data_IF_915777736764
#
_entry.id   IF_915777736764
#
_cell.length_a   1.000
_cell.length_b   1.000
_cell.length_c   1.000
_cell.angle_alpha   90.00
_cell.angle_beta   90.00
_cell.angle_gamma   90.00
#
_symmetry.space_group_name_H-M   'P 1'
#
loop_
_entity.id
_entity.type
_entity.pdbx_description
1 polymer ?
#
# COMPACT_ATOMS: atom_id res chain seq x y z
N UNK A 1 -0.13 10.13 8.16
CA UNK A 1 -0.61 8.77 7.81
C UNK A 1 -0.76 7.74 7.08
N UNK A 2 -0.85 6.90 6.36
CA UNK A 2 -1.66 6.49 5.76
C UNK A 2 -2.55 5.53 6.08
N UNK A 3 -3.86 5.74 5.23
CA UNK A 3 -5.29 4.72 5.57
C UNK A 3 -4.71 3.41 4.62
N UNK A 4 -5.34 2.43 5.24
CA UNK A 4 -5.11 0.95 4.47
C UNK A 4 -6.29 1.04 4.87
N UNK A 5 -7.17 0.35 3.72
CA UNK A 5 -8.31 -0.52 3.66
C UNK A 5 -7.86 -1.89 3.40
N UNK A 6 -8.74 -2.84 4.72
CA UNK A 6 -8.26 -4.17 4.76
C UNK A 6 -9.45 -5.03 3.87
N UNK A 7 -9.44 -5.56 3.51
CA UNK A 7 -10.75 -6.53 2.62
C UNK A 7 -11.35 -7.96 4.06
N UNK A 8 -11.90 -7.78 4.11
CA UNK A 8 -12.82 -8.64 4.96
C UNK A 8 -13.92 -9.46 4.95
N UNK A 9 -13.76 -11.02 4.69
CA UNK A 9 -15.74 -11.48 4.83
C UNK A 9 -16.19 -11.64 6.54
N UNK A 10 -17.14 -12.08 6.16
CA UNK A 10 -18.22 -11.80 7.62
C UNK A 10 -17.60 -12.91 8.40
N UNK A 11 -16.72 -14.00 8.18
CA UNK A 11 -16.03 -15.00 8.78
C UNK A 11 -14.97 -14.23 9.47
N UNK A 12 -14.09 -13.61 8.92
CA UNK A 12 -12.90 -12.91 9.24
C UNK A 12 -12.76 -11.88 10.19
N UNK A 13 -13.79 -10.90 9.47
CA UNK A 13 -14.31 -9.78 9.91
C UNK A 13 -14.33 -9.49 11.17
N UNK A 14 -15.19 -10.80 12.28
CA UNK A 14 -15.63 -11.03 13.22
C UNK A 14 -14.09 -10.77 14.24
N UNK A 15 -13.31 -11.94 13.54
CA UNK A 15 -12.26 -12.37 14.43
C UNK A 15 -11.25 -11.25 14.60
N UNK A 16 -10.42 -10.47 13.35
CA UNK A 16 -9.97 -9.25 13.19
C UNK A 16 -10.21 -8.14 14.23
N UNK A 17 -11.58 -8.19 14.26
CA UNK A 17 -12.18 -7.42 15.68
C UNK A 17 -11.89 -7.70 17.49
N UNK A 18 -12.11 -8.84 17.22
CA UNK A 18 -11.98 -9.34 18.88
C UNK A 18 -10.11 -9.92 19.12
N UNK A 19 -9.37 -9.76 18.36
CA UNK A 19 -8.32 -10.65 18.22
C UNK A 19 -7.02 -9.21 17.93
N UNK A 20 -7.86 -7.91 17.84
CA UNK A 20 -7.58 -6.50 17.10
C UNK A 20 -6.02 -7.21 16.41
N UNK A 21 -6.27 -8.12 15.35
CA UNK A 21 -5.30 -7.37 13.83
C UNK A 21 -5.96 -7.51 12.43
N UNK A 22 -5.15 -7.22 11.47
CA UNK A 22 -5.32 -7.02 10.35
C UNK A 22 -4.21 -8.50 9.86
N UNK A 23 -5.15 -9.35 9.01
CA UNK A 23 -4.14 -10.05 7.83
C UNK A 23 -4.57 -10.50 6.15
N UNK A 24 -3.89 -10.62 5.91
CA UNK A 24 -4.02 -11.09 4.45
C UNK A 24 -3.59 -12.49 3.53
N UNK A 25 -3.59 -13.20 2.81
CA UNK A 25 -3.34 -14.38 2.71
C UNK A 25 -3.69 -14.98 1.28
N UNK A 26 -3.26 -16.08 1.04
CA UNK A 26 -3.10 -16.33 -0.35
C UNK A 26 -3.99 -18.02 0.02
N UNK A 27 -4.92 -18.26 -0.05
CA UNK A 27 -5.70 -19.65 -0.06
C UNK A 27 -4.94 -20.62 0.93
N UNK A 28 -4.58 -21.77 0.69
CA UNK A 28 -3.50 -22.61 1.35
C UNK A 28 -2.15 -22.64 1.06
N UNK A 29 -1.69 -21.55 0.08
CA UNK A 29 -0.12 -21.67 -0.07
C UNK A 29 0.25 -21.59 1.11
N UNK A 30 1.59 -22.05 0.98
CA UNK A 30 2.38 -22.59 2.17
C UNK A 30 4.05 -21.80 1.49
N UNK A 31 4.64 -21.28 1.96
CA UNK A 31 5.53 -20.56 1.20
C UNK A 31 6.83 -19.88 2.21
N UNK A 32 8.13 -20.33 2.61
CA UNK A 32 9.48 -19.53 2.80
C UNK A 32 9.90 -18.68 2.07
N UNK A 33 9.45 -17.20 2.32
CA UNK A 33 10.35 -16.12 1.70
C UNK A 33 11.50 -15.95 2.39
N UNK A 34 11.75 -15.85 4.01
CA UNK A 34 12.92 -15.54 4.41
C UNK A 34 14.21 -16.68 3.70
N UNK A 35 13.84 -18.15 3.18
CA UNK A 35 15.32 -18.95 2.77
C UNK A 35 14.85 -18.67 1.27
N UNK A 36 16.09 -18.86 0.43
CA UNK A 36 16.47 -18.67 -0.96
C UNK A 36 16.16 -20.06 -1.59
N UNK A 37 16.59 -21.43 -1.16
CA UNK A 37 16.64 -22.17 -1.37
C UNK A 37 15.24 -23.46 -2.45
N UNK A 38 14.52 -22.96 -2.21
CA UNK A 38 12.63 -23.61 -2.33
C UNK A 38 13.07 -22.81 -3.78
N UNK A 39 12.84 -23.89 -4.89
CA UNK A 39 11.73 -23.26 -5.96
C UNK A 39 10.74 -22.84 -6.17
N UNK A 40 10.07 -21.81 -6.69
CA UNK A 40 8.99 -21.45 -6.53
C UNK A 40 8.59 -20.62 -7.88
N UNK A 41 7.70 -21.56 -8.19
CA UNK A 41 6.98 -20.96 -10.05
C UNK A 41 6.86 -19.29 -10.10
N UNK A 42 7.40 -18.55 -10.78
CA UNK A 42 7.68 -16.79 -10.83
C UNK A 42 6.54 -16.14 -10.74
N UNK A 43 5.27 -16.75 -11.39
CA UNK A 43 3.55 -16.19 -10.87
C UNK A 43 3.19 -16.30 -9.60
N UNK A 44 3.67 -17.19 -8.91
CA UNK A 44 3.15 -17.87 -7.50
C UNK A 44 4.16 -16.61 -6.88
N UNK A 45 5.32 -16.54 -6.98
CA UNK A 45 6.25 -15.46 -6.38
C UNK A 45 6.18 -14.23 -6.43
N UNK A 46 5.66 -13.58 -7.48
CA UNK A 46 5.41 -12.28 -7.51
C UNK A 46 3.46 -11.90 -7.29
N UNK A 47 3.18 -12.75 -7.15
CA UNK A 47 1.91 -12.61 -6.76
C UNK A 47 2.15 -12.71 -5.00
N UNK A 48 2.74 -13.38 -4.44
CA UNK A 48 3.50 -13.44 -2.99
C UNK A 48 3.97 -11.79 -2.58
N UNK A 49 4.91 -11.54 -3.39
CA UNK A 49 5.58 -10.08 -3.48
C UNK A 49 4.62 -8.98 -3.57
N UNK A 50 3.97 -9.15 -4.34
CA UNK A 50 2.84 -7.90 -4.39
C UNK A 50 2.23 -7.73 -3.26
N UNK A 51 1.56 -8.70 -2.45
CA UNK A 51 1.43 -8.83 -1.08
C UNK A 51 1.88 -8.79 0.06
N UNK A 52 3.26 -9.11 0.01
CA UNK A 52 4.53 -8.56 0.73
C UNK A 52 4.40 -6.70 0.55
N UNK A 53 5.07 -6.85 -0.43
CA UNK A 53 5.26 -4.77 -0.73
C UNK A 53 3.65 -4.44 -0.37
N UNK A 54 2.28 -4.97 -0.32
CA UNK A 54 1.50 -3.98 -0.09
C UNK A 54 1.22 -4.07 2.06
N UNK A 55 1.90 -4.79 2.58
CA UNK A 55 2.25 -4.92 4.41
C UNK A 55 3.23 -4.36 4.21
N UNK A 56 4.12 -3.95 3.61
CA UNK A 56 5.54 -3.82 3.68
C UNK A 56 5.43 -1.76 3.81
N UNK A 57 4.61 -1.51 3.41
CA UNK A 57 4.45 0.23 3.06
C UNK A 57 3.92 0.38 4.63
N UNK A 58 3.40 -0.29 5.30
CA UNK A 58 2.13 -0.26 6.68
C UNK A 58 3.13 -0.01 7.45
N UNK A 59 2.47 1.60 8.67
CA UNK A 59 3.80 2.08 9.71
C UNK A 59 2.54 1.68 10.49
N UNK A 60 3.46 1.94 11.88
CA UNK A 60 2.81 2.23 13.41
C UNK A 60 2.01 3.72 13.03
N UNK A 61 0.94 3.95 13.64
CA UNK A 61 0.19 4.74 13.35
C UNK A 61 -0.58 5.07 12.06
N UNK A 62 -0.40 4.49 11.37
CA UNK A 62 -1.38 4.19 9.82
C UNK A 62 -2.71 3.94 10.47
N UNK A 63 -3.78 4.56 9.69
CA UNK A 63 -5.33 4.03 9.99
C UNK A 63 -5.27 2.68 9.32
N UNK A 64 -6.50 1.86 9.61
CA UNK A 64 -7.44 0.80 9.42
C UNK A 64 -8.41 1.39 9.11
N UNK A 65 -9.08 1.12 7.92
CA UNK A 65 -10.60 0.80 7.66
C UNK A 65 -11.17 -0.50 6.91
N UNK A 66 -12.22 -1.22 7.75
CA UNK A 66 -12.14 -2.56 7.15
C UNK A 66 -13.30 -2.33 5.88
N UNK A 67 -13.26 -3.05 4.54
CA UNK A 67 -14.37 -3.21 3.88
C UNK A 67 -14.69 -4.61 3.76
N UNK A 68 -16.01 -5.07 4.46
CA UNK A 68 -16.96 -6.45 4.46
C UNK A 68 -17.16 -6.36 3.09
N UNK A 69 -16.64 -7.27 2.05
CA UNK A 69 -17.32 -8.09 0.89
C UNK A 69 -18.96 -8.28 1.42
N UNK A 70 -19.61 -8.15 -0.15
CA UNK A 70 -21.19 -8.86 -0.49
C UNK A 70 -20.81 -10.23 0.10
N UNK A 71 -21.71 -11.19 0.58
CA UNK A 71 -21.84 -12.16 0.44
C UNK A 71 -23.58 -12.31 0.54
N UNK A 72 -24.36 -12.43 -0.51
CA UNK A 72 -25.71 -13.20 -0.28
C UNK A 72 -26.50 -14.63 0.78
N UNK A 73 -25.35 -15.22 0.68
CA UNK A 73 -25.88 -16.45 1.57
C UNK A 73 -25.58 -16.11 3.01
N UNK A 74 -24.74 -15.52 3.58
CA UNK A 74 -24.74 -14.62 4.40
C UNK A 74 -25.58 -13.38 5.10
N UNK A 75 -26.47 -12.97 4.19
CA UNK A 75 -27.20 -11.82 4.25
C UNK A 75 -26.45 -10.14 4.17
N UNK A 76 -25.26 -10.33 3.13
CA UNK A 76 -24.64 -9.20 3.39
C UNK A 76 -24.80 -8.87 1.60
N UNK A 77 -26.12 -7.69 1.19
CA UNK A 77 -26.45 -7.43 -0.32
C UNK A 77 -25.33 -6.42 -0.84
N UNK A 78 -25.20 -5.56 0.25
CA UNK A 78 -24.22 -4.91 -0.35
C UNK A 78 -22.84 -5.03 0.76
N UNK A 79 -21.56 -4.41 -0.20
CA UNK A 79 -20.35 -4.16 0.57
C UNK A 79 -20.21 -3.00 1.19
N UNK A 80 -19.44 -3.04 2.55
CA UNK A 80 -19.53 -1.95 3.51
C UNK A 80 -18.15 -1.58 4.11
N UNK A 81 -17.92 -0.42 4.08
CA UNK A 81 -16.75 0.03 4.92
C UNK A 81 -17.29 0.34 6.31
N UNK A 82 -16.43 0.05 7.10
CA UNK A 82 -16.15 0.26 8.93
C UNK A 82 -15.11 0.60 10.12
N UNK A 83 -15.42 1.03 11.02
CA UNK A 83 -14.38 1.90 11.65
C UNK A 83 -13.41 2.37 11.44
N UNK A 84 -12.66 2.68 12.12
CA UNK A 84 -11.63 3.61 12.16
C UNK A 84 -10.62 2.88 13.03
N UNK A 85 -9.36 2.30 12.67
CA UNK A 85 -8.36 1.34 14.23
C UNK A 85 -7.10 2.06 13.74
N UNK A 86 -6.21 1.67 14.72
CA UNK A 86 -4.70 2.38 14.25
C UNK A 86 -3.71 0.90 14.27
N UNK A 87 -2.75 0.88 13.47
CA UNK A 87 -1.57 0.05 13.02
C UNK A 87 -0.94 -0.01 14.60
N UNK A 88 -0.95 -1.15 15.25
CA UNK A 88 0.16 -1.15 16.47
C UNK A 88 1.14 -2.09 16.10
N UNK A 89 1.87 -2.39 15.29
CA UNK A 89 2.65 -3.62 14.94
C UNK A 89 2.91 -3.21 13.50
N UNK A 90 4.52 -3.56 13.52
CA UNK A 90 4.87 -3.55 12.09
C UNK A 90 4.56 -4.84 11.70
N UNK A 91 4.47 -5.24 10.15
CA UNK A 91 4.21 -6.87 9.93
C UNK A 91 4.97 -7.29 10.10
N UNK A 92 3.96 -8.98 10.41
CA UNK A 92 4.69 -9.72 10.47
C UNK A 92 4.11 -11.21 9.50
N UNK A 93 4.70 -12.58 9.63
CA UNK A 93 4.71 -13.64 9.34
C UNK A 93 3.81 -14.44 10.59
N UNK A 94 2.43 -15.00 10.59
CA UNK A 94 2.10 -16.24 11.31
C UNK A 94 1.69 -17.08 10.02
N UNK A 95 2.99 -17.84 9.42
CA UNK A 95 2.83 -18.44 8.29
C UNK A 95 1.91 -19.95 8.49
N UNK A 96 1.52 -20.64 7.04
CA UNK A 96 0.25 -21.21 6.57
C UNK A 96 0.69 -22.50 7.46
N UNK A 97 0.66 -22.99 8.64
CA UNK A 97 0.65 -24.41 8.86
C UNK A 97 0.10 -24.70 10.00
N UNK A 98 0.21 -25.96 9.96
CA UNK A 98 -1.11 -26.03 11.71
C UNK A 98 -1.11 -25.62 13.00
N UNK A 99 0.40 -24.45 13.40
CA UNK A 99 0.03 -24.00 14.03
C UNK A 99 -0.26 -22.31 13.96
N UNK A 100 -0.53 -22.01 12.76
CA UNK A 100 -1.51 -20.95 12.61
C UNK A 100 -2.57 -20.46 13.86
N UNK A 101 -1.91 -19.23 14.31
CA UNK A 101 -3.40 -18.68 15.21
C UNK A 101 -4.14 -18.49 14.25
N UNK A 102 -5.77 -18.62 14.93
CA UNK A 102 -7.35 -18.63 14.42
C UNK A 102 -7.03 -19.71 13.12
N UNK A 103 -6.49 -20.14 12.46
CA UNK A 103 -6.63 -20.82 11.35
C UNK A 103 -8.02 -21.93 11.14
N UNK A 104 -8.52 -22.45 11.72
CA UNK A 104 -9.67 -23.25 12.33
C UNK A 104 -11.16 -22.01 12.24
N UNK A 105 -11.11 -21.27 12.39
CA UNK A 105 -11.66 -20.25 12.99
C UNK A 105 -11.49 -19.29 11.41
N UNK A 106 -10.68 -18.76 11.18
CA UNK A 106 -11.03 -17.64 9.48
C UNK A 106 -10.73 -18.79 8.91
N UNK A 107 -11.34 -20.45 8.45
CA UNK A 107 -11.66 -20.69 7.46
C UNK A 107 -10.55 -20.62 6.27
N UNK A 108 -9.19 -20.18 5.98
CA UNK A 108 -8.43 -19.36 5.21
C UNK A 108 -7.56 -18.95 5.97
N UNK A 109 -6.20 -18.94 5.57
CA UNK A 109 -4.62 -18.87 5.68
C UNK A 109 -4.87 -17.35 5.70
N UNK A 110 -4.17 -16.53 6.77
CA UNK A 110 -3.90 -14.95 6.84
C UNK A 110 -2.53 -15.13 7.04
N UNK A 111 -1.59 -14.92 6.02
CA UNK A 111 -0.42 -15.18 6.62
C UNK A 111 0.63 -14.40 6.90
N UNK A 112 0.16 -12.89 6.05
CA UNK A 112 0.39 -11.08 6.72
C UNK A 112 -0.24 -11.15 7.50
N UNK A 113 0.36 -10.42 8.96
CA UNK A 113 -0.45 -9.63 9.90
C UNK A 113 -0.02 -8.57 10.06
N UNK A 114 -0.36 -7.25 10.84
CA UNK A 114 -0.26 -6.53 11.72
C UNK A 114 -0.97 -6.58 12.88
N UNK A 115 -0.95 -5.98 14.19
CA UNK A 115 -1.92 -5.80 15.26
C UNK A 115 -2.68 -4.64 14.73
N UNK A 116 -3.35 -4.14 15.06
CA UNK A 116 -4.23 -3.21 15.66
C UNK A 116 -4.51 -2.53 16.93
N UNK A 117 -5.58 -1.20 16.98
CA UNK A 117 -5.65 -0.58 18.13
C UNK A 117 -7.11 -0.20 17.99
N UNK A 118 -7.87 -0.13 18.46
CA UNK A 118 -9.39 0.93 18.14
C UNK A 118 -8.63 2.80 18.22
N UNK A 119 -9.25 3.07 17.20
CA UNK A 119 -9.01 5.14 17.28
C UNK A 119 -10.33 5.52 17.44
N UNK A 120 -11.33 5.26 16.57
CA UNK A 120 -12.23 6.07 16.27
C UNK A 120 -13.30 5.02 15.83
N UNK A 121 -13.95 3.81 16.56
CA UNK A 121 -14.64 3.49 15.98
C UNK A 121 -16.52 3.16 16.03
N UNK A 122 -17.00 3.05 15.26
CA UNK A 122 -18.13 3.41 15.10
C UNK A 122 -19.26 2.15 14.63
N UNK A 123 -20.60 2.05 14.86
CA UNK A 123 -21.05 0.48 14.98
C UNK A 123 -21.56 0.12 13.59
N UNK A 124 -22.15 0.97 12.98
CA UNK A 124 -22.69 1.11 11.53
C UNK A 124 -21.48 1.23 10.34
N UNK A 125 -21.67 0.51 9.20
CA UNK A 125 -20.95 0.66 8.18
C UNK A 125 -21.72 1.54 7.06
N UNK A 126 -20.61 1.58 5.95
CA UNK A 126 -20.94 2.75 5.14
C UNK A 126 -21.22 2.09 3.82
N UNK A 127 -22.04 1.58 2.95
CA UNK A 127 -21.96 1.06 1.98
C UNK A 127 -21.22 1.33 0.56
N UNK A 128 -20.65 0.51 0.13
CA UNK A 128 -20.61 0.79 -1.35
C UNK A 128 -21.37 1.64 -1.91
N UNK A 129 -22.49 2.22 -2.24
CA UNK A 129 -23.47 2.69 -2.94
C UNK A 129 -23.03 4.27 -2.12
N UNK A 130 -23.01 4.27 -1.04
CA UNK A 130 -22.97 5.35 -0.40
C UNK A 130 -21.91 6.04 -0.56
N UNK A 131 -20.48 5.21 -0.48
CA UNK A 131 -18.96 5.91 -0.53
C UNK A 131 -18.85 6.29 -2.27
N UNK A 132 -18.37 5.09 -3.14
CA UNK A 132 -18.98 5.12 -4.40
C UNK A 132 -19.24 5.59 -5.64
N UNK A 133 -21.02 5.31 -5.54
CA UNK A 133 -21.77 5.63 -6.57
C UNK A 133 -22.79 6.81 -6.40
N UNK A 134 -22.88 7.47 -5.11
CA UNK A 134 -23.21 8.54 -4.69
C UNK A 134 -22.57 9.38 -4.60
N UNK A 135 -22.99 10.41 -6.25
CA UNK A 135 -21.96 11.37 -6.75
C UNK A 135 -22.73 13.17 -6.72
N UNK A 136 -23.95 13.00 -5.74
CA UNK A 136 -24.83 14.24 -5.33
C UNK A 136 -23.70 15.51 -4.98
N UNK A 137 -22.70 14.84 -3.81
CA UNK A 137 -21.78 15.99 -3.42
C UNK A 137 -20.25 15.86 -4.15
N UNK A 138 -20.52 15.66 -4.94
CA UNK A 138 -19.09 15.56 -6.00
C UNK A 138 -19.33 16.57 -7.21
N UNK A 139 -18.12 17.52 -7.24
CA UNK A 139 -18.51 18.76 -7.89
C UNK A 139 -17.31 18.70 -9.12
N UNK A 140 -16.40 17.59 -9.19
CA UNK A 140 -15.27 17.65 -10.10
C UNK A 140 -14.99 15.43 -9.98
N UNK A 141 -14.37 15.37 -11.17
CA UNK A 141 -14.27 13.86 -10.97
C UNK A 141 -13.36 13.77 -10.07
N UNK A 142 -12.29 13.97 -9.68
CA UNK A 142 -11.11 14.29 -9.21
C UNK A 142 -11.44 13.86 -7.84
N UNK A 143 -12.81 14.14 -6.92
CA UNK A 143 -13.14 14.26 -5.63
C UNK A 143 -13.43 12.99 -5.72
N UNK A 144 -13.77 11.75 -6.73
CA UNK A 144 -13.99 10.57 -6.41
C UNK A 144 -12.89 9.84 -5.30
N UNK A 145 -13.72 8.22 -4.96
CA UNK A 145 -12.55 7.67 -4.44
C UNK A 145 -11.93 6.96 -5.46
N UNK A 146 -11.03 6.79 -6.73
CA UNK A 146 -10.60 6.69 -7.32
C UNK A 146 -9.68 5.11 -7.05
N UNK A 147 -8.61 4.92 -6.09
CA UNK A 147 -8.29 4.45 -5.40
C UNK A 147 -8.66 3.04 -4.96
N UNK A 148 -10.40 3.55 -4.97
CA UNK A 148 -11.21 2.13 -4.36
C UNK A 148 -12.30 2.04 -5.72
N UNK A 149 -12.47 2.52 -6.54
CA UNK A 149 -13.27 2.37 -7.61
C UNK A 149 -12.21 1.49 -8.39
N UNK A 150 -10.77 1.49 -8.63
CA UNK A 150 -10.01 0.98 -9.11
C UNK A 150 -9.69 -0.48 -8.74
N UNK A 151 -9.36 -0.64 -7.36
CA UNK A 151 -9.70 -1.57 -6.49
C UNK A 151 -11.17 -2.69 -7.06
N UNK A 152 -12.40 -2.19 -7.00
CA UNK A 152 -13.03 -2.46 -7.45
C UNK A 152 -13.52 -3.29 -8.74
N UNK A 153 -13.02 -2.19 -9.95
CA UNK A 153 -12.72 -2.80 -11.31
C UNK A 153 -11.68 -4.39 -11.15
N UNK A 154 -10.49 -4.14 -10.83
CA UNK A 154 -9.64 -5.03 -11.14
C UNK A 154 -9.84 -6.47 -9.76
N UNK A 155 -9.93 -5.87 -8.99
CA UNK A 155 -10.20 -6.74 -7.28
C UNK A 155 -8.61 -7.46 -7.32
N UNK A 156 -8.67 -8.57 -6.14
CA UNK A 156 -7.01 -8.36 -6.11
C UNK A 156 -6.02 -8.64 -4.65
N UNK A 157 -6.64 -7.54 -4.43
CA UNK A 157 -6.01 -7.07 -3.32
C UNK A 157 -6.56 -7.22 -1.80
N UNK A 158 -5.94 -7.54 -0.75
CA UNK A 158 -6.72 -7.59 0.25
C UNK A 158 -6.44 -6.31 1.47
N UNK A 159 -5.30 -5.70 0.99
CA UNK A 159 -4.88 -4.08 1.79
C UNK A 159 -4.64 -2.77 0.36
N UNK A 160 -5.66 -2.19 0.33
CA UNK A 160 -5.45 -0.60 -0.76
C UNK A 160 -5.18 0.21 0.46
N UNK A 161 -4.15 1.05 0.18
CA UNK A 161 -3.88 1.89 0.61
C UNK A 161 -5.39 3.33 -0.38
N UNK A 162 -5.32 4.22 0.65
CA UNK A 162 -6.45 5.17 -0.05
C UNK A 162 -5.26 6.67 0.32
N UNK A 163 -5.83 8.00 -0.83
CA UNK A 163 -4.99 8.87 -0.43
C UNK A 163 -5.60 10.16 0.57
N UNK A 164 -4.98 10.48 1.00
CA UNK A 164 -5.16 11.08 2.24
C UNK A 164 -6.76 11.78 2.09
N UNK A 165 -6.91 12.86 0.88
CA UNK A 165 -8.69 13.30 1.07
C UNK A 165 -9.57 12.11 0.54
N UNK A 166 -8.89 11.18 0.11
CA UNK A 166 -9.97 9.96 0.14
C UNK A 166 -10.29 9.16 1.63
N UNK A 167 -9.01 9.45 2.31
CA UNK A 167 -9.38 8.93 3.67
C UNK A 167 -9.83 9.68 4.89
N UNK A 168 -10.05 10.66 4.36
CA UNK A 168 -10.60 12.16 5.06
C UNK A 168 -12.28 12.25 4.54
N UNK A 169 -12.26 11.71 3.63
CA UNK A 169 -13.99 11.91 2.87
C UNK A 169 -14.81 10.28 3.64
N UNK A 170 -13.91 9.22 3.39
CA UNK A 170 -14.39 8.02 3.92
C UNK A 170 -14.62 7.88 4.98
N UNK A 171 -13.84 8.55 6.28
CA UNK A 171 -14.15 8.54 7.73
C UNK A 171 -15.08 9.24 7.61
N UNK A 172 -15.25 10.53 7.14
CA UNK A 172 -16.59 11.44 7.16
C UNK A 172 -17.80 10.74 6.88
N UNK A 173 -17.74 10.07 5.64
CA UNK A 173 -18.77 9.63 5.90
C UNK A 173 -19.44 8.18 6.58
N UNK A 174 -18.54 7.39 7.26
CA UNK A 174 -18.52 6.65 8.37
C UNK A 174 -19.08 7.59 9.78
N UNK A 175 -18.57 8.55 10.01
CA UNK A 175 -18.94 9.18 11.31
C UNK A 175 -20.52 9.87 10.97
N UNK A 176 -20.67 10.06 9.80
CA UNK A 176 -21.96 10.80 9.45
C UNK A 176 -22.91 9.18 9.85
N UNK A 177 -22.87 9.00 8.96
CA UNK A 177 -23.68 7.64 8.87
C UNK A 177 -24.17 7.16 10.34
N UNK A 178 -23.16 7.27 11.18
CA UNK A 178 -23.34 7.04 13.16
C UNK A 178 -23.46 7.77 13.82
N UNK A 179 -24.21 9.07 13.24
CA UNK A 179 -24.43 10.70 13.85
C UNK A 179 -23.44 11.10 14.87
N UNK A 180 -22.20 10.83 14.41
CA UNK A 180 -21.16 10.84 15.07
C UNK A 180 -20.85 10.01 16.91
N UNK A 181 -21.75 9.12 17.23
CA UNK A 181 -22.03 8.43 17.92
C UNK A 181 -20.66 7.12 17.96
N UNK A 182 -19.59 7.20 18.69
CA UNK A 182 -18.38 6.78 18.90
C UNK A 182 -19.18 5.13 19.64
N UNK A 183 -18.15 4.35 19.52
CA UNK A 183 -18.21 2.91 20.54
C UNK A 183 -16.89 3.09 21.45
N UNK A 184 -17.36 3.28 22.61
CA UNK A 184 -16.06 3.70 23.76
C UNK A 184 -15.67 3.27 24.20
N UNK A 185 -15.09 1.67 24.06
CA UNK A 185 -14.79 0.26 24.22
C UNK A 185 -13.79 0.34 23.67
N UNK A 186 -12.98 -0.90 24.26
CA UNK A 186 -11.46 -1.29 23.25
C UNK A 186 -11.83 -2.46 22.66
N UNK A 187 -12.57 -3.26 23.50
CA UNK A 187 -12.71 -4.85 22.52
C UNK A 187 -13.57 -4.66 21.78
N UNK A 188 -14.04 -5.23 20.57
CA UNK A 188 -15.11 -5.63 19.86
C UNK A 188 -15.26 -6.90 18.98
N UNK A 189 -16.33 -6.91 18.49
CA UNK A 189 -16.73 -8.19 17.40
C UNK A 189 -17.89 -7.91 16.74
N UNK A 190 -18.11 -8.49 15.58
CA UNK A 190 -19.32 -8.15 14.42
C UNK A 190 -20.30 -9.22 14.79
N UNK A 191 -21.41 -8.32 14.83
CA UNK A 191 -22.93 -9.09 14.80
C UNK A 191 -23.60 -8.59 13.26
N UNK A 192 -23.35 -10.53 12.80
CA UNK A 192 -23.51 -10.66 11.14
C UNK A 192 -25.12 -10.22 11.21
N UNK A 193 -25.60 -10.64 11.72
CA UNK A 193 -27.49 -10.30 12.00
C UNK A 193 -27.73 -8.71 11.69
N UNK A 194 -27.11 -8.00 12.33
CA UNK A 194 -27.12 -6.48 12.53
C UNK A 194 -26.38 -6.23 11.12
N UNK A 195 -25.43 -6.23 11.04
CA UNK A 195 -24.38 -6.03 10.10
C UNK A 195 -23.79 -4.71 11.29
N UNK A 196 -23.46 -5.03 12.46
CA UNK A 196 -23.25 -3.48 13.38
C UNK A 196 -21.74 -4.23 13.72
N UNK A 197 -20.49 -3.42 13.90
CA UNK A 197 -19.62 -3.61 14.88
C UNK A 197 -20.50 -3.35 16.46
N UNK A 198 -19.88 -4.47 17.37
CA UNK A 198 -20.53 -4.37 18.88
C UNK A 198 -19.37 -4.55 19.97
N UNK A 199 -19.99 -3.57 21.12
CA UNK A 199 -19.10 -3.95 22.30
C UNK A 199 -18.78 -5.59 22.58
N UNK A 200 -17.34 -5.84 23.07
CA UNK A 200 -16.82 -7.17 23.56
C UNK A 200 -16.74 -6.81 25.05
N UNK A 201 -16.87 -7.53 26.02
CA UNK A 201 -16.81 -7.32 27.37
C UNK A 201 -15.38 -7.85 27.78
N UNK A 202 -14.90 -8.38 27.18
CA UNK A 202 -13.70 -9.70 27.38
C UNK A 202 -12.60 -9.03 26.61
N UNK A 203 -11.20 -8.63 26.60
CA UNK A 203 -10.51 -8.74 25.94
C UNK A 203 -9.75 -10.23 24.99
N UNK A 204 -9.32 -10.09 23.94
CA UNK A 204 -8.77 -11.61 23.41
C UNK A 204 -7.23 -11.08 23.17
N UNK A 205 -6.49 -11.82 23.07
CA UNK A 205 -4.93 -11.66 22.56
C UNK A 205 -4.91 -12.35 21.69
N UNK A 206 -4.08 -11.72 20.74
CA UNK A 206 -3.02 -12.61 19.65
C UNK A 206 -2.12 -13.02 20.10
N UNK A 207 -2.24 -13.88 20.48
CA UNK A 207 -0.35 -14.85 20.72
C UNK A 207 0.00 -15.92 19.45
N UNK A 208 -0.88 -15.63 18.22
CA UNK A 208 0.26 -15.93 17.48
C UNK A 208 1.97 -15.90 17.27
N UNK A 209 2.38 -16.37 15.85
CA UNK A 209 3.50 -15.96 15.85
C UNK A 209 3.97 -14.67 14.71
N UNK A 210 4.76 -14.14 15.39
CA UNK A 210 5.30 -13.03 15.10
C UNK A 210 6.90 -12.80 13.78
N UNK A 211 6.79 -13.84 13.03
CA UNK A 211 8.26 -14.02 12.82
C UNK A 211 8.38 -12.67 11.55
N UNK A 212 9.51 -12.09 11.22
CA UNK A 212 10.27 -11.40 10.76
C UNK A 212 10.14 -11.52 9.26
N UNK A 213 9.84 -10.55 8.20
CA UNK A 213 9.98 -11.03 6.66
C UNK A 213 11.35 -10.42 5.93
N UNK A 214 12.54 -11.39 5.18
CA UNK A 214 13.34 -10.88 4.19
C UNK A 214 13.13 -11.04 2.86
N UNK A 215 12.95 -10.87 2.35
CA UNK A 215 13.25 -10.78 1.06
C UNK A 215 14.50 -10.66 0.19
N UNK A 216 15.22 -10.33 0.64
CA UNK A 216 16.67 -10.21 0.20
C UNK A 216 17.59 -11.08 -0.21
N UNK A 217 17.73 -12.21 0.41
CA UNK A 217 18.03 -13.51 0.09
C UNK A 217 17.68 -13.98 -1.98
N UNK A 218 16.51 -13.74 -1.64
CA UNK A 218 15.41 -13.89 -2.75
C UNK A 218 15.61 -13.19 -4.09
N UNK A 219 15.82 -12.02 -3.49
CA UNK A 219 16.35 -10.78 -4.90
C UNK A 219 17.73 -10.97 -5.32
N UNK A 220 18.71 -10.87 -4.30
CA UNK A 220 20.03 -11.30 -4.99
C UNK A 220 19.99 -12.87 -5.75
N UNK A 221 19.05 -13.87 -5.35
CA UNK A 221 19.30 -14.88 -6.36
C UNK A 221 18.57 -14.89 -7.32
N UNK A 222 17.77 -13.74 -7.50
CA UNK A 222 16.93 -13.32 -9.16
C UNK A 222 18.47 -13.00 -9.73
N UNK A 223 19.04 -11.49 -9.14
CA UNK A 223 20.54 -11.01 -9.41
C UNK A 223 21.17 -11.47 -9.91
N UNK A 224 21.73 -12.48 -9.19
CA UNK A 224 22.92 -13.66 -10.02
C UNK A 224 22.28 -14.40 -10.89
N UNK A 225 20.83 -14.75 -10.80
CA UNK A 225 20.55 -16.14 -12.20
C UNK A 225 20.16 -15.10 -13.07
N UNK A 226 20.68 -13.45 -13.10
CA UNK A 226 20.34 -12.48 -14.58
C UNK A 226 18.68 -12.68 -14.52
N UNK A 227 17.94 -13.42 -13.99
CA UNK A 227 16.25 -12.66 -13.73
C UNK A 227 15.73 -11.24 -13.77
N UNK A 228 14.77 -10.86 -14.02
CA UNK A 228 13.82 -9.98 -14.10
C UNK A 228 13.65 -10.27 -12.31
N UNK A 229 13.30 -9.19 -11.63
CA UNK A 229 13.51 -8.48 -9.81
C UNK A 229 12.52 -8.03 -9.72
N UNK A 230 12.13 -7.14 -10.62
CA UNK A 230 11.67 -5.78 -9.82
C UNK A 230 10.60 -5.84 -8.87
N UNK A 231 9.93 -6.84 -8.75
CA UNK A 231 8.59 -7.07 -7.65
C UNK A 231 9.45 -7.26 -6.47
N UNK A 232 10.63 -7.73 -6.62
CA UNK A 232 11.24 -8.34 -5.14
C UNK A 232 12.09 -7.01 -5.13
N UNK A 233 12.38 -6.13 -6.02
CA UNK A 233 12.89 -4.61 -5.74
C UNK A 233 12.46 -3.63 -5.02
N UNK A 234 11.06 -3.81 -6.07
CA UNK A 234 9.75 -2.82 -5.20
C UNK A 234 9.78 -3.24 -3.68
N UNK A 235 9.28 -4.37 -3.29
CA UNK A 235 9.32 -5.05 -1.95
C UNK A 235 10.14 -5.00 -0.79
N UNK A 236 11.86 -4.84 -1.46
CA UNK A 236 12.74 -4.78 -0.40
C UNK A 236 12.85 -3.08 -0.24
N UNK A 237 12.55 -1.97 -1.35
CA UNK A 237 13.11 -1.15 -0.76
C UNK A 237 11.39 -0.15 -0.33
N UNK A 238 10.13 -0.98 -0.59
CA UNK A 238 9.20 -0.61 0.38
C UNK A 238 9.45 -1.19 2.01
N UNK A 239 10.08 -2.78 2.11
CA UNK A 239 10.65 -2.79 3.70
C UNK A 239 11.61 -2.03 4.43
N UNK A 240 12.43 -1.22 3.09
CA UNK A 240 13.59 -0.03 3.98
C UNK A 240 13.01 1.26 4.12
N UNK A 241 12.13 1.32 3.45
CA UNK A 241 11.24 3.11 3.12
C UNK A 241 11.82 3.96 4.03
N UNK A 242 10.80 3.57 5.35
CA UNK A 242 10.74 4.73 6.27
C UNK A 242 12.28 4.18 6.81
N UNK A 243 12.54 3.11 7.65
CA UNK A 243 14.27 3.13 8.07
C UNK A 243 15.72 3.66 7.56
N UNK A 244 15.13 3.75 6.27
CA UNK A 244 16.68 4.62 5.69
C UNK A 244 16.07 5.81 5.23
N UNK A 245 15.29 6.30 5.05
CA UNK A 245 14.31 7.54 4.23
C UNK A 245 15.04 7.40 3.48
N UNK A 246 13.84 6.66 2.72
CA UNK A 246 14.23 6.71 1.30
C UNK A 246 16.42 6.39 0.88
N UNK A 247 17.25 5.78 1.80
CA UNK A 247 18.47 5.56 1.68
C UNK A 247 19.14 6.67 1.59
N UNK A 248 19.17 7.56 2.50
CA UNK A 248 19.75 8.92 2.91
C UNK A 248 18.67 10.39 1.91
N UNK A 249 18.00 9.78 0.94
CA UNK A 249 17.29 10.89 -0.16
C UNK A 249 16.80 12.20 0.68
N UNK A 250 15.88 11.24 1.56
CA UNK A 250 14.91 12.00 2.46
C UNK A 250 14.85 12.23 3.79
N UNK A 251 16.30 12.25 3.82
CA UNK A 251 16.60 12.21 5.63
C UNK A 251 15.99 13.03 6.57
N UNK A 252 15.68 14.09 6.41
CA UNK A 252 14.80 15.35 7.04
C UNK A 252 13.53 15.59 6.79
N UNK A 253 13.17 14.86 5.74
CA UNK A 253 11.62 14.69 5.08
C UNK A 253 10.17 14.02 6.23
N UNK A 254 9.35 14.67 6.59
CA UNK A 254 8.42 13.81 7.03
C UNK A 254 7.45 13.31 5.97
N UNK A 255 7.20 11.83 5.62
CA UNK A 255 6.51 11.11 5.09
C UNK A 255 5.12 10.88 5.44
N UNK A 256 4.57 11.66 5.31
CA UNK A 256 3.21 11.49 5.63
C UNK A 256 2.08 10.52 5.08
N UNK A 257 2.56 10.05 3.83
CA UNK A 257 1.42 9.10 3.04
C UNK A 257 2.86 8.41 1.91
N UNK A 258 2.73 6.46 1.57
CA UNK A 258 3.01 6.01 1.13
C UNK A 258 2.27 4.91 0.64
N UNK A 259 2.31 4.60 -0.58
CA UNK A 259 1.90 3.39 -1.49
C UNK A 259 2.58 3.17 -2.48
N UNK A 260 2.55 1.97 -2.87
CA UNK A 260 2.64 1.11 -4.02
C UNK A 260 1.60 0.87 -4.78
N UNK A 261 2.73 0.46 -6.58
CA UNK A 261 1.47 0.44 -7.33
C UNK A 261 -0.14 1.12 -7.68
N UNK A 262 -0.16 2.32 -7.31
CA UNK A 262 -0.93 3.10 -7.12
C UNK A 262 -1.70 3.29 -8.60
N UNK A 263 -2.91 3.08 -8.77
CA UNK A 263 -3.51 3.06 -10.11
C UNK A 263 -3.91 4.16 -10.41
N UNK A 264 -3.24 4.54 -12.20
CA UNK A 264 -3.58 6.10 -12.32
C UNK A 264 -3.96 5.69 -14.03
N UNK A 265 -5.02 6.33 -13.98
CA UNK A 265 -5.81 6.09 -15.45
C UNK A 265 -6.50 5.07 -15.70
N UNK A 266 -7.35 4.87 -16.47
CA UNK A 266 -8.43 4.18 -16.94
C UNK A 266 -7.43 2.59 -17.66
N UNK A 267 -6.70 3.06 -18.24
CA UNK A 267 -5.79 1.80 -19.01
C UNK A 267 -4.48 0.97 -17.78
N UNK A 268 -5.27 1.31 -16.95
CA UNK A 268 -4.50 0.31 -15.65
C UNK A 268 -3.63 0.40 -15.34
N UNK A 269 -2.38 1.54 -16.04
CA UNK A 269 -1.46 1.74 -15.34
C UNK A 269 -1.22 2.15 -13.78
N UNK A 270 -0.02 1.85 -13.65
CA UNK A 270 0.16 2.30 -12.11
C UNK A 270 1.39 2.65 -11.81
N UNK A 271 1.89 3.67 -10.44
CA UNK A 271 2.78 3.93 -10.00
C UNK A 271 3.81 3.47 -8.87
N UNK A 272 4.75 2.82 -9.35
CA UNK A 272 5.65 1.86 -8.71
C UNK A 272 5.28 1.80 -7.07
N UNK A 273 5.96 3.08 -6.90
CA UNK A 273 5.75 3.56 -5.28
C UNK A 273 5.14 5.17 -5.15
N UNK A 274 4.46 5.69 -4.62
CA UNK A 274 4.39 7.00 -4.28
C UNK A 274 4.38 7.47 -3.22
N UNK A 275 5.30 8.77 -2.59
CA UNK A 275 5.45 9.05 -1.45
C UNK A 275 4.87 10.58 -1.88
N UNK A 276 3.60 11.13 -0.49
CA UNK A 276 3.69 11.88 -0.10
C UNK A 276 4.61 12.48 1.32
N UNK A 277 5.31 13.76 0.64
CA UNK A 277 6.42 14.53 1.82
C UNK A 277 5.09 16.00 2.11
N UNK A 278 5.11 15.74 3.62
CA UNK A 278 4.56 16.96 4.89
C UNK A 278 4.58 18.22 4.23
N UNK A 279 3.85 19.18 4.10
CA UNK A 279 5.25 20.19 4.07
C UNK A 279 5.72 20.73 5.39
N UNK A 280 7.20 22.16 5.12
CA UNK A 280 7.37 22.64 6.34
C UNK A 280 7.93 24.11 6.00
N UNK A 281 7.56 24.58 7.41
CA UNK A 281 8.54 26.03 7.08
C UNK A 281 8.86 26.43 5.88
N UNK A 282 9.46 25.70 5.17
CA UNK A 282 10.46 25.97 4.31
C UNK A 282 9.95 25.79 2.86
N UNK A 283 9.43 24.34 2.80
CA UNK A 283 8.71 23.67 1.95
C UNK A 283 7.04 23.61 1.37
N UNK A 284 6.70 23.68 1.02
CA UNK A 284 5.46 23.10 0.28
C UNK A 284 5.09 21.72 0.49
N UNK A 285 4.53 21.28 0.53
CA UNK A 285 3.89 19.59 0.52
C UNK A 285 4.81 18.94 -0.84
N UNK A 286 5.23 17.71 -0.79
CA UNK A 286 5.27 17.18 -2.00
C UNK A 286 5.05 16.14 -1.99
N UNK A 287 4.91 15.63 -3.74
CA UNK A 287 4.05 14.24 -4.07
C UNK A 287 5.42 13.67 -5.11
N UNK A 288 6.22 12.12 -5.10
CA UNK A 288 6.60 11.83 -5.29
C UNK A 288 6.52 10.31 -6.20
N UNK A 289 5.89 10.90 -7.09
CA UNK A 289 5.51 9.29 -7.94
C UNK A 289 7.35 8.78 -8.61
N UNK A 290 7.79 7.45 -8.08
CA UNK A 290 8.75 6.62 -8.21
C UNK A 290 8.18 5.37 -9.40
N UNK A 291 9.16 5.74 -10.21
CA UNK A 291 9.11 4.38 -11.26
C UNK A 291 10.44 3.64 -11.15
N UNK A 292 10.41 2.37 -10.82
CA UNK A 292 11.23 1.54 -11.22
C UNK A 292 11.67 0.82 -12.21
N UNK A 293 12.74 0.19 -12.20
CA UNK A 293 13.63 -0.66 -13.43
C UNK A 293 14.34 -1.16 -12.49
N UNK A 294 14.36 -3.04 -13.17
CA UNK A 294 15.37 -3.70 -12.61
C UNK A 294 16.96 -4.09 -13.38
N UNK A 295 16.57 -3.01 -14.72
CA UNK A 295 17.43 -3.04 -15.90
C UNK A 295 18.35 -1.70 -15.49
N UNK A 296 19.08 -0.96 -16.72
CA UNK A 296 19.73 -0.03 -16.22
C UNK A 296 18.55 0.93 -17.37
N UNK A 297 18.78 2.02 -16.99
CA UNK A 297 17.68 3.73 -17.45
C UNK A 297 17.73 3.44 -18.63
N UNK A 298 16.68 3.85 -19.23
CA UNK A 298 16.32 4.24 -20.89
C UNK A 298 15.47 5.38 -20.93
N UNK A 299 15.85 5.96 -21.77
CA UNK A 299 14.77 7.28 -22.12
C UNK A 299 13.13 7.10 -22.48
N UNK A 300 12.82 5.67 -23.02
CA UNK A 300 11.37 5.76 -23.00
C UNK A 300 10.52 5.59 -21.75
N UNK A 301 11.21 5.28 -19.91
CA UNK A 301 10.44 5.31 -18.76
C UNK A 301 10.09 6.83 -18.64
N UNK A 302 10.62 8.01 -19.46
CA UNK A 302 10.19 9.52 -19.37
C UNK A 302 8.30 9.51 -19.99
N UNK A 303 7.80 8.18 -20.49
CA UNK A 303 6.18 8.34 -20.89
C UNK A 303 5.73 8.19 -20.35
N UNK A 304 6.05 6.69 -19.39
CA UNK A 304 5.85 6.42 -17.94
C UNK A 304 5.34 7.76 -16.87
N UNK A 305 6.49 8.15 -16.72
CA UNK A 305 6.56 9.50 -15.67
C UNK A 305 5.79 10.46 -16.18
N UNK A 306 5.23 10.48 -17.57
CA UNK A 306 4.62 11.83 -17.83
C UNK A 306 3.11 11.65 -17.90
N UNK A 307 2.87 9.88 -17.72
CA UNK A 307 1.49 9.68 -17.42
C UNK A 307 0.95 9.88 -15.96
N UNK A 308 2.15 9.32 -15.40
CA UNK A 308 1.85 9.54 -14.00
C UNK A 308 1.62 11.16 -13.35
N UNK A 309 2.74 12.13 -13.75
CA UNK A 309 2.55 13.84 -13.51
C UNK A 309 1.01 13.90 -14.41
N UNK A 310 0.73 13.69 -15.47
CA UNK A 310 -0.72 14.00 -16.12
C UNK A 310 -1.74 13.56 -15.37
N UNK A 311 -1.26 12.20 -14.38
CA UNK A 311 -2.85 11.95 -13.78
C UNK A 311 -2.61 12.78 -12.16
N UNK A 312 -1.44 12.93 -11.49
CA UNK A 312 -1.29 13.67 -10.73
C UNK A 312 -2.09 15.21 -10.42
N UNK A 313 -1.31 15.82 -12.02
CA UNK A 313 -2.36 17.08 -12.37
C UNK A 313 -4.00 17.05 -12.28
N UNK A 314 -3.93 16.12 -12.72
CA UNK A 314 -5.85 16.29 -13.16
C UNK A 314 -6.46 15.57 -11.50
N UNK A 315 -5.96 14.44 -10.86
CA UNK A 315 -6.63 13.83 -10.16
C UNK A 315 -5.99 13.97 -8.28
N UNK A 316 -4.65 14.52 -8.37
CA UNK A 316 -4.29 13.92 -6.66
C UNK A 316 -4.13 15.92 -6.39
N UNK A 317 -3.65 16.53 -6.99
CA UNK A 317 -3.26 18.10 -7.13
C UNK A 317 -4.51 18.69 -6.67
N UNK A 318 -5.57 18.12 -7.48
CA UNK A 318 -6.59 19.39 -7.06
C UNK A 318 -7.34 19.57 -5.76
N UNK A 319 -7.09 18.42 -5.06
CA UNK A 319 -7.37 17.16 -3.75
C UNK A 319 -6.08 18.10 -2.72
N UNK A 320 -5.28 17.76 -2.96
CA UNK A 320 -4.51 17.78 -2.17
C UNK A 320 -2.89 18.43 -2.88
N UNK A 321 -2.94 20.34 -2.82
CA UNK A 321 -2.12 20.92 -3.64
C UNK A 321 -0.34 20.08 -3.11
N UNK A 322 0.12 20.09 -4.01
CA UNK A 322 1.42 19.47 -4.06
C UNK A 322 2.36 19.96 -4.80
N UNK A 323 4.02 20.16 -4.66
CA UNK A 323 4.86 20.43 -6.06
C UNK A 323 5.18 18.59 -6.25
N UNK A 324 5.25 18.25 -7.57
CA UNK A 324 5.58 17.41 -7.80
C UNK A 324 7.06 16.77 -8.08
N UNK A 325 7.57 15.79 -7.44
CA UNK A 325 8.71 15.40 -7.98
C UNK A 325 9.01 13.95 -8.57
N UNK A 326 9.44 14.21 -9.77
CA UNK A 326 9.62 12.31 -10.09
C UNK A 326 10.72 11.87 -9.49
N UNK A 327 10.55 10.37 -9.51
CA UNK A 327 12.03 9.72 -9.22
C UNK A 327 11.76 7.94 -9.64
N UNK A 328 12.75 7.90 -10.63
CA UNK A 328 13.52 6.90 -11.11
C UNK A 328 14.56 6.34 -10.61
N UNK A 329 14.37 5.05 -10.31
CA UNK A 329 15.03 4.08 -9.64
C UNK A 329 15.47 3.63 -10.51
N UNK A 330 16.54 2.64 -10.72
CA UNK A 330 17.34 1.67 -12.06
C UNK A 330 19.17 1.20 -11.55
N UNK A 331 19.26 0.11 -12.07
CA UNK A 331 20.58 0.35 -11.88
C UNK A 331 21.51 0.58 -12.60
N UNK A 332 22.60 0.63 -11.88
CA UNK A 332 24.04 1.25 -12.15
C UNK A 332 24.39 1.40 -13.90
N UNK A 333 24.70 2.61 -14.34
CA UNK A 333 25.07 2.45 -15.57
C UNK A 333 26.01 3.33 -15.65
N UNK A 334 27.22 3.20 -16.70
CA UNK A 334 28.13 3.78 -17.28
C UNK A 334 27.68 5.08 -17.96
N UNK A 335 28.37 6.07 -17.20
CA UNK A 335 27.73 7.95 -17.60
C UNK A 335 28.26 7.76 -18.41
N UNK A 336 29.58 7.52 -19.32
CA UNK A 336 29.76 7.64 -20.43
C UNK A 336 29.37 7.15 -21.58
N UNK A 337 28.31 6.47 -21.27
CA UNK A 337 27.16 5.43 -22.25
C UNK A 337 26.62 6.33 -23.32
N UNK A 338 25.78 6.21 -24.30
CA UNK A 338 25.21 7.07 -25.09
C UNK A 338 23.54 6.98 -24.55
N UNK A 339 23.74 6.10 -23.76
CA UNK A 339 22.41 5.87 -23.26
C UNK A 339 22.08 6.77 -22.18
N UNK A 340 23.11 6.93 -21.33
CA UNK A 340 22.82 7.84 -20.29
C UNK A 340 22.42 9.24 -20.22
N UNK A 341 23.67 9.67 -21.50
CA UNK A 341 23.71 10.85 -22.07
C UNK A 341 22.30 11.51 -22.48
N UNK A 342 21.98 10.35 -23.78
CA UNK A 342 20.72 10.55 -24.17
C UNK A 342 19.55 10.34 -23.24
N UNK A 343 19.29 9.85 -22.03
CA UNK A 343 18.85 9.91 -21.06
C UNK A 343 18.48 10.89 -20.57
N UNK A 344 20.00 11.37 -19.96
CA UNK A 344 19.95 12.59 -19.24
C UNK A 344 19.47 13.97 -19.91
N UNK A 345 19.65 14.06 -21.27
CA UNK A 345 19.42 15.35 -22.09
C UNK A 345 17.80 15.61 -22.12
N UNK A 346 17.20 14.18 -22.18
CA UNK A 346 15.73 14.39 -21.91
C UNK A 346 15.31 14.22 -20.94
N UNK A 347 15.60 13.71 -19.65
CA UNK A 347 15.33 14.42 -18.59
C UNK A 347 15.50 15.81 -18.31
N UNK A 348 16.06 16.33 -18.82
CA UNK A 348 16.31 18.38 -18.94
C UNK A 348 15.33 18.84 -19.41
N UNK A 349 15.01 18.38 -20.71
CA UNK A 349 13.58 18.99 -21.50
C UNK A 349 12.83 18.01 -21.12
N UNK A 350 12.45 17.11 -19.83
CA UNK A 350 11.30 17.11 -19.61
C UNK A 350 11.35 17.72 -18.25
N UNK A 351 11.72 18.38 -17.47
CA UNK A 351 12.26 19.39 -16.27
C UNK A 351 11.38 20.58 -16.81
N UNK A 352 12.12 20.86 -17.62
CA UNK A 352 11.83 22.37 -18.74
C UNK A 352 10.09 22.52 -18.96
N UNK A 353 9.93 21.46 -19.30
CA UNK A 353 8.53 21.09 -19.88
C UNK A 353 7.32 20.61 -19.70
N UNK A 354 7.55 20.25 -18.09
CA UNK A 354 6.74 20.15 -17.40
C UNK A 354 6.80 21.03 -15.79
N UNK A 355 5.88 21.52 -15.42
CA UNK A 355 5.49 22.06 -14.02
C UNK A 355 5.72 21.16 -13.00
N UNK A 356 7.20 20.77 -13.08
CA UNK A 356 7.23 19.53 -11.30
C UNK A 356 8.70 20.36 -11.06
N UNK A 357 8.95 19.59 -9.65
CA UNK A 357 10.42 19.94 -9.23
C UNK A 357 11.27 18.60 -9.83
N UNK A 358 12.90 19.00 -10.54
CA UNK A 358 13.61 18.16 -11.12
C UNK A 358 13.55 16.66 -10.86
N UNK A 359 13.77 15.76 -12.06
CA UNK A 359 13.46 14.37 -12.03
C UNK A 359 14.45 14.05 -10.37
N UNK A 360 14.27 13.37 -9.60
CA UNK A 360 15.21 12.93 -9.28
C UNK A 360 15.75 11.23 -9.67
N UNK A 361 16.84 11.13 -10.40
CA UNK A 361 17.34 10.07 -10.62
C UNK A 361 18.44 8.62 -9.32
N UNK A 362 18.19 8.13 -9.22
CA UNK A 362 18.64 6.87 -7.85
C UNK A 362 19.11 5.61 -8.90
N UNK A 363 20.52 5.23 -8.56
CA UNK A 363 21.21 3.91 -8.86
C UNK A 363 21.42 3.38 -7.96
N UNK A 364 20.71 1.97 -8.39
CA UNK A 364 21.25 1.03 -7.26
C UNK A 364 22.45 -0.30 -7.37
N UNK A 365 23.27 -0.46 -7.34
CA UNK A 365 24.34 -1.53 -7.20
C UNK A 365 24.24 -3.00 -6.15
N UNK A 366 24.15 -4.24 -6.57
CA UNK A 366 24.32 -5.53 -6.23
C UNK A 366 25.79 -5.64 -5.93
N UNK A 367 26.49 -5.99 -4.92
CA UNK A 367 27.84 -6.34 -4.30
C UNK A 367 27.61 -6.66 -3.56
N UNK A 368 28.57 -8.19 -3.49
CA UNK A 368 28.80 -9.00 -1.73
C UNK A 368 27.50 -9.07 -1.15
N UNK A 369 26.46 -9.28 -1.59
CA UNK A 369 25.25 -9.73 -1.19
C UNK A 369 24.92 -8.59 -0.29
N UNK A 370 24.93 -7.37 -0.82
CA UNK A 370 24.60 -6.15 -0.49
C UNK A 370 23.72 -5.31 -1.69
N UNK A 371 22.53 -4.63 -1.46
CA UNK A 371 21.81 -3.57 -1.96
C UNK A 371 22.40 -2.19 -2.03
N UNK A 372 23.15 -1.09 -2.50
CA UNK A 372 23.33 -0.11 -2.54
C UNK A 372 22.41 1.32 -3.03
N UNK A 373 21.83 2.24 -2.72
CA UNK A 373 21.53 3.18 -3.28
C UNK A 373 22.25 4.71 -3.47
N UNK A 374 22.41 5.13 -4.61
CA UNK A 374 22.57 6.29 -4.46
C UNK A 374 22.28 7.71 -5.57
N UNK A 375 21.88 8.64 -5.23
CA UNK A 375 21.83 9.50 -5.87
C UNK A 375 22.62 10.30 -6.84
N UNK A 376 22.15 10.21 -7.94
CA UNK A 376 22.60 10.76 -9.03
C UNK A 376 22.56 12.39 -9.97
N UNK A 377 21.14 12.68 -9.46
CA UNK A 377 20.40 14.25 -9.84
C UNK A 377 19.17 14.48 -8.81
#
# INVERSE_FOLDING_TARGET
MTTHVFIVDATTFKYHLEYQFVGTGKGNEVVDLNNSTNEIHHAKENNMLSMIADFSRVQIGDLVIFYLQQNFEKGIHEGKFYGVFKIKSLVFLDNNDKKQFLKNELQKSLTFRCLIEPHIVYSKGVTEWEALDEIKNIHSPNQMLWSLIYRKLKGNRGNTMITIYESERLIKLIRDKNSRNILNVENFSFDLKNQEIIALQDSKEYIGRKDEINILPRLIKKYLKNNQFEAHLQTYILQKFYQTKLFGILNNENIEWLGNEVSCGVGMQRIDIMASIEANNTNPRKIIPIELKSSQVYPSILTQVKRYVDWLEQYYIPNCPSDIQPMIICRYIDKNSNQYKDFKLKCEKFNKNNNILEIAYIEFKIENNKITFERVF
#
